data_IF_856349369263
#
_entry.id   IF_856349369263
#
_cell.length_a   1.000
_cell.length_b   1.000
_cell.length_c   1.000
_cell.angle_alpha   90.00
_cell.angle_beta   90.00
_cell.angle_gamma   90.00
#
_symmetry.space_group_name_H-M   'P 1'
#
loop_
_entity.id
_entity.type
_entity.pdbx_description
1 polymer ?
#
# COMPACT_ATOMS: atom_id res chain seq x y z
N UNK A 1 11.75 -12.86 15.70
CA UNK A 1 10.77 -11.68 14.71
C UNK A 1 11.17 -11.54 14.01
N UNK A 2 10.02 -11.76 12.52
CA UNK A 2 10.49 -12.04 11.08
C UNK A 2 9.87 -10.32 10.98
N UNK A 3 10.46 -8.77 9.59
CA UNK A 3 9.87 -8.16 9.80
C UNK A 3 8.83 -8.30 8.91
N UNK A 4 7.56 -7.00 8.97
CA UNK A 4 6.65 -7.51 8.06
C UNK A 4 7.34 -7.10 6.50
N UNK A 5 6.48 -7.24 5.54
CA UNK A 5 6.80 -7.22 3.95
C UNK A 5 6.37 -5.80 3.67
N UNK A 6 6.88 -5.35 3.09
CA UNK A 6 6.88 -3.90 2.39
C UNK A 6 5.33 -3.85 2.01
N UNK A 7 5.23 -4.75 1.22
CA UNK A 7 3.45 -4.92 0.59
C UNK A 7 2.72 -4.67 1.62
N UNK A 8 2.56 -5.69 2.33
CA UNK A 8 2.09 -5.29 4.18
C UNK A 8 1.72 -3.83 4.68
N UNK A 9 3.01 -3.65 5.36
CA UNK A 9 3.25 -2.10 5.42
C UNK A 9 3.03 -1.02 4.57
N UNK A 10 2.59 -1.08 2.77
CA UNK A 10 1.69 -0.34 2.07
C UNK A 10 -0.13 -0.25 2.71
N UNK A 11 -0.41 -1.62 2.66
CA UNK A 11 -1.83 -1.92 2.54
C UNK A 11 -2.35 -1.30 3.79
N UNK A 12 -1.65 -1.62 5.12
CA UNK A 12 -1.50 -1.37 6.31
C UNK A 12 -1.92 0.13 6.59
N UNK A 13 -0.74 0.98 5.81
CA UNK A 13 -0.75 2.54 5.60
C UNK A 13 -1.61 3.22 5.03
N UNK A 14 -2.39 2.11 3.87
CA UNK A 14 -3.19 2.91 3.25
C UNK A 14 -4.79 2.82 4.09
N UNK A 15 -5.05 1.82 4.62
CA UNK A 15 -5.64 1.30 5.65
C UNK A 15 -6.12 2.54 6.66
N UNK A 16 -5.28 2.69 7.40
CA UNK A 16 -4.80 3.50 8.39
C UNK A 16 -5.57 4.86 7.43
N UNK A 17 -4.60 5.34 6.45
CA UNK A 17 -5.30 6.58 6.14
C UNK A 17 -6.20 6.88 5.59
N UNK A 18 -6.88 5.66 4.67
CA UNK A 18 -8.27 5.86 4.46
C UNK A 18 -9.46 5.56 5.96
N UNK A 19 -8.85 5.32 6.73
CA UNK A 19 -9.86 5.43 8.33
C UNK A 19 -10.13 7.01 8.78
N UNK A 20 -8.27 7.75 8.92
CA UNK A 20 -8.57 8.90 9.37
C UNK A 20 -9.27 10.00 8.63
N UNK A 21 -8.97 9.59 7.17
CA UNK A 21 -9.88 10.48 6.00
C UNK A 21 -11.22 10.64 6.29
N UNK A 22 -11.81 9.26 6.54
CA UNK A 22 -13.40 8.60 7.09
C UNK A 22 -13.51 9.77 8.04
N UNK A 23 -12.44 9.60 9.23
CA UNK A 23 -13.22 9.96 10.28
C UNK A 23 -13.22 11.64 10.50
N UNK A 24 -12.55 12.27 9.51
CA UNK A 24 -12.23 13.35 9.73
C UNK A 24 -12.96 14.30 8.71
N UNK A 25 -13.96 13.89 8.20
CA UNK A 25 -14.49 14.41 6.39
C UNK A 25 -15.54 13.77 6.60
N UNK A 26 -16.26 12.50 7.11
CA UNK A 26 -17.34 12.19 7.27
C UNK A 26 -18.20 11.16 8.32
N UNK A 27 -18.40 11.82 9.42
CA UNK A 27 -18.41 11.54 10.79
C UNK A 27 -20.14 10.79 10.43
N UNK A 28 -20.68 10.19 9.90
CA UNK A 28 -22.01 9.29 9.55
C UNK A 28 -21.26 8.15 9.28
N UNK A 29 -19.93 8.21 8.99
CA UNK A 29 -19.56 6.60 8.62
C UNK A 29 -18.11 6.45 9.52
N UNK A 30 -18.02 6.92 11.32
CA UNK A 30 -17.09 7.22 12.20
C UNK A 30 -17.24 5.01 12.06
N UNK A 31 -17.99 4.78 12.93
CA UNK A 31 -17.65 3.21 13.04
C UNK A 31 -17.17 2.53 11.79
N UNK A 32 -17.01 2.83 10.38
CA UNK A 32 -16.28 2.54 9.53
C UNK A 32 -15.00 2.82 9.48
N UNK A 33 -14.90 3.76 9.82
CA UNK A 33 -13.55 4.68 9.90
C UNK A 33 -12.56 3.84 11.01
N UNK A 34 -13.34 3.75 12.43
CA UNK A 34 -12.56 2.82 13.13
C UNK A 34 -12.28 1.27 12.44
N UNK A 35 -13.06 0.77 12.02
CA UNK A 35 -13.22 -0.58 11.32
C UNK A 35 -11.69 -0.65 10.49
N UNK A 36 -11.78 0.48 9.25
CA UNK A 36 -10.39 0.31 8.65
C UNK A 36 -9.45 0.75 9.27
N UNK A 37 -9.00 1.75 9.92
CA UNK A 37 -7.93 1.72 11.56
C UNK A 37 -7.43 0.51 11.70
N UNK A 38 -8.21 -0.32 12.52
CA UNK A 38 -8.38 -1.62 13.12
C UNK A 38 -8.04 -2.82 12.19
N UNK A 39 -8.13 -2.62 10.99
CA UNK A 39 -7.61 -3.32 9.71
C UNK A 39 -6.42 -3.14 9.74
N UNK A 40 -5.80 -1.96 9.49
CA UNK A 40 -4.75 -1.53 9.04
C UNK A 40 -3.44 -1.88 10.04
N UNK A 41 -4.02 -1.49 11.39
CA UNK A 41 -3.17 -1.79 12.46
C UNK A 41 -2.88 -3.04 12.33
N UNK A 42 -4.40 -4.21 12.13
CA UNK A 42 -4.21 -5.63 12.13
C UNK A 42 -3.05 -6.04 11.00
N UNK A 43 -2.91 -5.32 10.32
CA UNK A 43 -2.04 -6.05 9.07
C UNK A 43 -0.79 -5.84 9.80
N UNK A 44 -0.55 -4.93 10.18
CA UNK A 44 0.87 -4.37 11.31
C UNK A 44 1.17 -5.40 12.36
N UNK A 45 0.23 -6.03 13.00
CA UNK A 45 0.44 -6.99 14.07
C UNK A 45 0.29 -8.65 13.80
N UNK A 46 -0.64 -8.63 12.66
CA UNK A 46 -0.90 -10.16 12.14
C UNK A 46 0.21 -9.74 11.02
N UNK A 47 1.89 -10.45 10.58
CA UNK A 47 2.85 -10.65 9.91
C UNK A 47 2.04 -11.38 9.26
N UNK A 48 1.83 -12.16 8.25
CA UNK A 48 1.13 -13.34 7.08
C UNK A 48 2.54 -14.66 7.18
N UNK A 49 2.55 -15.08 8.14
CA UNK A 49 3.23 -16.76 8.26
C UNK A 49 2.38 -17.61 7.35
N UNK A 50 0.99 -17.24 7.64
CA UNK A 50 -0.16 -18.32 6.45
C UNK A 50 0.42 -17.72 4.94
N UNK A 51 0.37 -16.57 5.09
CA UNK A 51 0.76 -16.63 3.33
C UNK A 51 2.39 -16.90 3.13
N UNK A 52 3.21 -16.80 4.01
CA UNK A 52 4.88 -16.95 3.57
C UNK A 52 5.31 -18.69 3.76
N UNK A 53 4.06 -19.52 3.82
CA UNK A 53 3.96 -20.87 3.70
C UNK A 53 3.35 -21.14 2.39
N UNK A 54 1.91 -20.16 1.92
CA UNK A 54 1.36 -20.24 0.56
C UNK A 54 2.21 -19.64 -0.52
N UNK A 55 3.67 -18.83 -0.17
CA UNK A 55 4.14 -18.14 -1.24
C UNK A 55 5.88 -18.71 -1.13
N UNK A 56 5.61 -19.78 -0.25
CA UNK A 56 7.25 -20.23 -0.04
C UNK A 56 8.10 -20.62 -1.09
N UNK A 57 9.06 -19.66 -1.71
CA UNK A 57 9.62 -19.79 -3.22
C UNK A 57 10.94 -21.03 -3.16
N UNK A 58 10.50 -21.76 -4.09
CA UNK A 58 10.85 -23.06 -4.61
C UNK A 58 12.03 -22.61 -5.34
N UNK A 59 13.22 -23.43 -5.44
CA UNK A 59 14.48 -22.62 -6.60
C UNK A 59 13.80 -22.23 -7.93
N UNK A 60 13.23 -22.80 -8.26
CA UNK A 60 12.14 -23.10 -9.76
C UNK A 60 11.41 -21.39 -9.84
N UNK A 61 10.93 -20.66 -8.79
CA UNK A 61 10.33 -19.95 -8.53
C UNK A 61 11.17 -18.65 -8.48
N UNK A 62 12.16 -18.99 -8.02
CA UNK A 62 13.45 -17.47 -7.71
C UNK A 62 14.21 -17.82 -9.06
N UNK A 63 14.04 -18.52 -9.54
CA UNK A 63 14.82 -18.55 -11.22
C UNK A 63 14.06 -17.51 -12.16
N UNK A 64 12.70 -18.42 -12.46
CA UNK A 64 11.67 -16.93 -12.83
C UNK A 64 11.66 -15.57 -12.69
N UNK A 65 11.94 -15.19 -11.29
CA UNK A 65 11.78 -14.25 -10.64
C UNK A 65 12.85 -13.69 -11.10
N UNK A 66 14.03 -13.82 -11.10
CA UNK A 66 15.45 -13.65 -12.11
C UNK A 66 15.52 -13.29 -13.59
N UNK A 67 15.20 -14.16 -14.01
CA UNK A 67 14.63 -13.47 -15.40
C UNK A 67 13.79 -12.99 -15.76
N UNK A 68 12.48 -12.85 -14.91
CA UNK A 68 11.28 -11.54 -15.21
C UNK A 68 12.21 -10.46 -14.48
N UNK A 69 12.81 -10.57 -13.79
CA UNK A 69 13.57 -9.02 -13.02
C UNK A 69 14.84 -8.74 -14.10
N UNK A 70 15.49 -9.40 -14.92
CA UNK A 70 16.35 -9.21 -16.16
C UNK A 70 15.48 -8.65 -17.17
N UNK A 71 14.24 -9.18 -17.41
CA UNK A 71 13.69 -8.85 -18.30
C UNK A 71 12.73 -7.38 -18.18
N UNK A 72 12.26 -7.13 -17.01
CA UNK A 72 11.64 -5.84 -16.71
C UNK A 72 12.92 -4.59 -16.69
N UNK A 73 14.21 -4.95 -15.63
CA UNK A 73 15.00 -4.09 -15.86
C UNK A 73 15.51 -3.47 -16.99
N UNK A 74 15.23 -4.39 -18.46
CA UNK A 74 15.91 -4.34 -19.68
C UNK A 74 14.85 -3.01 -19.99
N UNK A 75 13.58 -2.80 -19.53
CA UNK A 75 12.88 -2.19 -20.50
C UNK A 75 12.77 -0.80 -19.52
N UNK A 76 12.50 0.44 -20.44
CA UNK A 76 13.30 1.71 -19.66
C UNK A 76 11.47 1.67 -18.66
N UNK A 77 11.99 2.03 -17.37
CA UNK A 77 11.13 2.61 -16.27
C UNK A 77 9.73 3.16 -16.63
N UNK A 78 8.99 2.93 -16.88
CA UNK A 78 7.44 3.70 -16.80
C UNK A 78 7.90 4.93 -16.03
N UNK A 79 7.21 6.36 -16.36
CA UNK A 79 7.42 7.10 -15.39
C UNK A 79 6.30 6.84 -14.25
N UNK A 80 5.27 6.68 -14.24
CA UNK A 80 4.10 6.14 -14.02
C UNK A 80 4.62 5.08 -12.67
N UNK A 81 5.91 3.92 -13.06
CA UNK A 81 6.04 3.07 -11.49
C UNK A 81 6.64 3.64 -10.60
N UNK A 82 7.07 5.16 -10.88
CA UNK A 82 7.71 5.65 -9.66
C UNK A 82 6.60 6.33 -9.08
N UNK A 83 7.17 6.21 -7.51
CA UNK A 83 6.33 6.72 -6.35
C UNK A 83 5.93 8.17 -6.75
N UNK A 84 7.00 8.90 -7.49
CA UNK A 84 7.02 10.32 -7.35
C UNK A 84 5.87 11.06 -8.37
N UNK A 85 5.55 10.82 -9.49
CA UNK A 85 4.11 11.14 -9.95
C UNK A 85 2.66 11.28 -9.51
N UNK A 86 2.45 10.01 -8.44
CA UNK A 86 1.38 9.50 -7.63
C UNK A 86 1.57 10.57 -6.59
N UNK A 87 2.95 10.66 -5.89
CA UNK A 87 3.22 11.54 -4.89
C UNK A 87 2.42 13.09 -5.27
N UNK A 88 3.35 13.62 -6.49
CA UNK A 88 2.63 14.45 -6.92
C UNK A 88 1.33 15.39 -7.45
N UNK A 89 0.27 13.58 -7.62
CA UNK A 89 -1.22 13.62 -8.10
C UNK A 89 -1.34 13.95 -6.81
N UNK A 90 -1.27 13.23 -5.81
CA UNK A 90 -1.98 13.60 -4.69
C UNK A 90 -1.91 14.52 -4.16
N UNK A 91 -0.62 15.13 -3.90
CA UNK A 91 -0.46 16.73 -3.93
C UNK A 91 -1.46 17.82 -4.62
N UNK A 92 -1.34 17.56 -5.96
CA UNK A 92 -2.04 18.81 -6.43
C UNK A 92 -3.95 18.36 -5.85
N UNK A 93 -4.09 17.09 -6.49
CA UNK A 93 -5.77 17.11 -5.56
C UNK A 93 -5.88 17.76 -4.28
N UNK A 94 -4.92 17.69 -3.55
CA UNK A 94 -5.40 18.02 -1.87
C UNK A 94 -5.19 19.55 -2.00
N UNK A 95 -4.26 20.34 -2.95
CA UNK A 95 -4.38 21.54 -2.98
C UNK A 95 -5.74 22.36 -3.72
N UNK A 96 -6.03 21.53 -4.92
CA UNK A 96 -7.27 21.91 -5.41
C UNK A 96 -8.28 21.71 -4.50
N UNK A 97 -8.68 20.80 -3.41
CA UNK A 97 -9.79 20.70 -2.73
C UNK A 97 -9.90 21.38 -1.61
N UNK A 98 -8.60 21.89 -1.07
CA UNK A 98 -9.00 22.77 -0.44
C UNK A 98 -9.40 24.33 -0.82
N UNK A 99 -8.75 24.59 -2.06
CA UNK A 99 -9.31 25.78 -2.70
C UNK A 99 -10.31 25.77 -3.42
N UNK A 100 -11.02 24.74 -3.64
CA UNK A 100 -12.45 25.22 -3.97
C UNK A 100 -13.53 25.01 -2.40
N UNK A 101 -12.90 24.40 -1.62
CA UNK A 101 -13.61 24.38 -0.51
C UNK A 101 -13.43 25.89 0.54
N UNK A 102 -12.52 26.64 0.43
CA UNK A 102 -13.03 27.72 1.09
C UNK A 102 -13.29 28.91 0.28
#
# INVERSE_FOLDING_TARGET
MKLPTKSEVIVGFIFISVGVLTLSFFPAFVTSGWYAILFGVGFFLFPGPQLREKYKQTEETKERWRQSAKVESSKSLSWWASPFPWALFVCLVVVVVFAIVT
#
